data_IF_331347893639
#
_entry.id   IF_331347893639
#
_cell.length_a   1.000
_cell.length_b   1.000
_cell.length_c   1.000
_cell.angle_alpha   90.00
_cell.angle_beta   90.00
_cell.angle_gamma   90.00
#
_symmetry.space_group_name_H-M   'P 1'
#
loop_
_entity.id
_entity.type
_entity.pdbx_description
1 polymer ?
#
# COMPACT_ATOMS: atom_id res chain seq x y z
N UNK A 1 29.90 -34.70 25.05
CA UNK A 1 28.47 -34.20 25.08
C UNK A 1 28.31 -33.11 23.76
N UNK A 2 27.05 -34.20 23.30
CA UNK A 2 27.22 -33.62 21.92
C UNK A 2 26.62 -32.08 22.01
N UNK A 3 26.60 -30.98 21.47
CA UNK A 3 25.75 -30.03 21.02
C UNK A 3 24.55 -29.97 20.31
N UNK A 4 23.56 -29.76 20.26
CA UNK A 4 22.30 -30.11 19.80
C UNK A 4 21.29 -29.05 19.31
N UNK A 5 22.41 -28.20 18.87
CA UNK A 5 22.01 -26.79 17.82
C UNK A 5 22.47 -26.86 16.53
N UNK A 6 21.68 -27.70 15.61
CA UNK A 6 21.85 -26.97 14.55
C UNK A 6 22.24 -25.80 13.61
N UNK A 7 23.36 -25.48 13.23
CA UNK A 7 24.03 -23.73 13.09
C UNK A 7 23.39 -23.70 11.52
N UNK A 8 21.77 -23.53 11.52
CA UNK A 8 21.59 -22.92 10.43
C UNK A 8 21.59 -21.52 9.83
N UNK A 9 22.48 -21.24 8.78
CA UNK A 9 22.54 -20.11 8.60
C UNK A 9 21.58 -18.74 8.50
N UNK A 10 21.67 -18.25 9.45
CA UNK A 10 20.51 -17.09 9.12
C UNK A 10 20.44 -16.70 8.15
N UNK A 11 19.60 -17.18 7.33
CA UNK A 11 19.56 -16.24 5.50
C UNK A 11 19.47 -14.97 6.42
N UNK A 12 19.91 -13.70 6.11
CA UNK A 12 19.51 -12.86 5.99
C UNK A 12 18.44 -12.10 5.36
N UNK A 13 17.43 -11.98 6.22
CA UNK A 13 16.30 -11.58 5.73
C UNK A 13 16.65 -10.07 4.86
N UNK A 14 16.30 -9.77 3.42
CA UNK A 14 16.61 -8.68 2.47
C UNK A 14 15.31 -7.91 2.86
N UNK A 15 15.82 -6.34 3.58
CA UNK A 15 14.92 -5.63 4.61
C UNK A 15 13.62 -4.93 3.88
N UNK A 16 13.73 -5.71 2.11
CA UNK A 16 12.70 -5.24 1.27
C UNK A 16 11.49 -6.49 1.67
N UNK A 17 11.91 -7.91 2.38
CA UNK A 17 10.87 -9.14 2.52
C UNK A 17 10.45 -8.58 3.77
N UNK A 18 10.71 -8.08 4.61
CA UNK A 18 9.98 -7.43 5.82
C UNK A 18 8.88 -6.83 6.23
N UNK A 19 8.98 -6.18 4.67
CA UNK A 19 7.45 -4.85 4.80
C UNK A 19 6.67 -5.94 3.30
N UNK A 20 5.19 -5.81 3.38
CA UNK A 20 4.26 -5.96 2.43
C UNK A 20 3.09 -4.59 2.59
N UNK A 21 2.91 -3.96 1.51
CA UNK A 21 3.01 -2.50 1.30
C UNK A 21 1.64 -3.19 0.14
N UNK A 22 0.46 -2.56 0.40
CA UNK A 22 -1.15 -2.59 0.23
C UNK A 22 -1.37 -1.50 -0.51
N UNK A 23 -1.56 -0.67 -1.75
CA UNK A 23 -2.22 0.82 -1.68
C UNK A 23 -3.83 0.60 -2.67
N UNK A 24 -4.75 0.80 -2.18
CA UNK A 24 -6.42 0.47 -2.30
C UNK A 24 -6.24 1.97 -2.71
N UNK A 25 -7.36 1.72 -3.62
CA UNK A 25 -8.31 2.83 -3.99
C UNK A 25 -9.82 2.32 -3.37
N UNK A 26 -11.12 3.19 -3.25
CA UNK A 26 -11.92 3.04 -3.12
C UNK A 26 -12.75 3.38 -4.16
N UNK A 27 -13.44 2.42 -4.52
CA UNK A 27 -14.55 2.28 -6.39
C UNK A 27 -16.34 2.15 -5.21
N UNK A 28 -16.92 2.82 -6.00
CA UNK A 28 -18.26 2.55 -5.38
C UNK A 28 -18.83 1.55 -6.07
N UNK A 29 -17.98 0.50 -6.86
CA UNK A 29 -19.36 -0.72 -7.22
C UNK A 29 -18.37 -2.13 -6.92
N UNK A 30 -17.64 -2.17 -6.64
CA UNK A 30 -16.43 -3.12 -6.45
C UNK A 30 -15.57 -2.31 -5.10
N UNK A 31 -16.09 -1.81 -4.15
CA UNK A 31 -15.53 -1.03 -2.87
C UNK A 31 -13.79 -0.70 -2.59
N UNK A 32 -13.16 -1.16 -1.92
CA UNK A 32 -11.71 -1.40 -1.87
C UNK A 32 -11.46 -1.94 -3.21
N UNK A 33 -10.34 -1.43 -3.77
CA UNK A 33 -9.43 -2.48 -4.86
C UNK A 33 -8.15 -1.82 -4.82
N UNK A 34 -7.22 -3.11 -4.91
CA UNK A 34 -5.48 -2.93 -4.81
C UNK A 34 -4.96 -1.97 -6.53
N UNK A 35 -4.81 -1.35 -5.90
CA UNK A 35 -3.97 -0.68 -7.26
C UNK A 35 -2.35 -1.26 -7.09
N UNK A 36 -1.86 -1.52 -6.31
CA UNK A 36 -0.63 -1.91 -6.17
C UNK A 36 -0.55 -2.74 -4.94
N UNK A 37 0.37 -4.15 -4.76
CA UNK A 37 1.01 -4.63 -3.84
C UNK A 37 2.29 -5.19 -4.06
N UNK A 38 3.23 -4.76 -2.91
CA UNK A 38 4.62 -5.17 -2.97
C UNK A 38 4.94 -5.57 -1.69
N UNK A 39 6.24 -6.27 -1.90
CA UNK A 39 6.95 -7.00 -3.10
C UNK A 39 6.12 -7.98 -3.78
N UNK A 40 5.37 -8.65 -3.20
CA UNK A 40 4.51 -9.85 -3.92
C UNK A 40 3.61 -9.34 -4.48
N UNK A 41 3.30 -9.33 -5.10
CA UNK A 41 1.94 -8.93 -6.47
C UNK A 41 0.93 -10.20 -6.06
N UNK A 42 1.27 -11.44 -6.05
CA UNK A 42 0.49 -12.51 -5.89
C UNK A 42 -0.29 -12.65 -4.76
N UNK A 43 0.09 -12.08 -3.83
CA UNK A 43 -0.67 -12.29 -2.78
C UNK A 43 -2.09 -11.06 -2.82
N UNK A 44 -2.53 -11.01 -4.47
CA UNK A 44 -3.59 -10.09 -4.78
C UNK A 44 -4.66 -12.07 -5.05
N UNK A 45 -4.07 -13.04 -5.06
CA UNK A 45 -4.72 -13.99 -5.62
C UNK A 45 -5.23 -14.50 -3.90
N UNK A 46 -4.44 -14.37 -3.25
CA UNK A 46 -4.59 -14.69 -1.26
C UNK A 46 -6.19 -14.14 -1.16
N UNK A 47 -7.71 -15.05 -0.82
CA UNK A 47 -8.73 -14.61 -0.43
C UNK A 47 -8.48 -14.05 0.89
N UNK A 48 -7.52 -14.45 1.71
CA UNK A 48 -7.89 -14.04 3.20
C UNK A 48 -7.13 -12.85 3.59
N UNK A 49 -5.68 -12.43 2.73
CA UNK A 49 -5.46 -11.02 2.73
C UNK A 49 -5.85 -10.21 2.12
N UNK A 50 -7.00 -10.62 1.15
CA UNK A 50 -7.69 -9.44 0.03
C UNK A 50 -8.87 -9.39 1.04
N UNK A 51 -9.47 -10.42 1.66
CA UNK A 51 -10.77 -9.94 2.57
C UNK A 51 -10.01 -9.14 4.17
N UNK A 52 -8.63 -9.49 4.29
CA UNK A 52 -8.51 -8.42 5.43
C UNK A 52 -8.30 -6.95 5.34
N UNK A 53 -7.18 -6.84 4.09
CA UNK A 53 -6.93 -5.62 3.39
C UNK A 53 -8.17 -4.72 3.15
N UNK A 54 -9.22 -5.56 2.82
CA UNK A 54 -10.38 -4.84 2.28
C UNK A 54 -11.68 -4.53 3.63
N UNK A 55 -11.92 -5.30 4.63
CA UNK A 55 -12.07 -4.75 5.68
C UNK A 55 -11.48 -3.87 6.53
N UNK A 56 -10.07 -4.01 6.73
CA UNK A 56 -9.43 -2.67 7.55
C UNK A 56 -9.50 -1.61 6.78
N UNK A 57 -9.50 -1.24 5.42
CA UNK A 57 -9.95 -0.45 4.65
C UNK A 57 -11.33 0.27 5.06
N UNK A 58 -12.20 -0.28 5.15
CA UNK A 58 -13.83 -0.01 5.72
C UNK A 58 -13.47 0.68 6.28
N UNK A 59 -13.09 0.61 7.44
CA UNK A 59 -13.12 1.92 9.03
C UNK A 59 -12.68 3.13 8.76
N UNK A 60 -12.14 3.46 7.16
CA UNK A 60 -11.58 4.77 6.40
C UNK A 60 -13.10 5.56 5.94
N UNK A 61 -14.19 4.54 5.99
CA UNK A 61 -15.09 4.78 4.87
C UNK A 61 -16.20 5.79 5.64
N UNK A 62 -16.23 5.23 6.80
CA UNK A 62 -17.47 5.63 7.93
C UNK A 62 -17.42 6.23 8.91
N UNK A 63 -16.48 7.30 8.58
CA UNK A 63 -15.75 8.46 9.56
C UNK A 63 -15.69 9.96 8.93
N UNK A 64 -16.57 10.80 9.89
CA UNK A 64 -16.46 12.20 8.90
C UNK A 64 -14.83 12.96 8.56
N UNK A 65 -14.94 13.42 7.88
CA UNK A 65 -13.26 13.91 7.70
C UNK A 65 -12.82 14.60 9.04
N UNK A 66 -13.90 15.06 9.76
CA UNK A 66 -13.19 15.38 10.95
C UNK A 66 -13.44 14.79 12.17
N UNK A 67 -13.30 13.37 12.33
CA UNK A 67 -13.07 12.59 13.53
C UNK A 67 -12.61 10.84 12.79
N UNK A 68 -11.83 11.59 11.48
CA UNK A 68 -11.15 10.06 10.74
C UNK A 68 -9.92 10.01 11.62
N UNK A 69 -9.68 8.51 12.42
CA UNK A 69 -8.52 8.67 12.73
C UNK A 69 -7.47 8.36 11.93
N UNK A 70 -5.80 9.41 12.32
CA UNK A 70 -4.82 9.68 11.16
C UNK A 70 -4.27 8.33 10.79
N UNK A 71 -4.45 7.27 11.59
CA UNK A 71 -3.72 5.59 11.06
C UNK A 71 -4.72 5.05 11.92
N UNK A 72 -4.99 3.46 11.77
CA UNK A 72 -5.61 2.82 12.06
C UNK A 72 -4.62 0.91 12.29
N UNK A 73 -4.41 0.55 13.16
CA UNK A 73 -3.55 -0.54 13.55
C UNK A 73 -4.68 -1.68 13.47
N UNK A 74 -4.03 -2.89 13.10
CA UNK A 74 -4.32 -4.15 13.36
C UNK A 74 -3.66 -5.70 13.44
N UNK A 75 -3.69 -6.45 14.48
CA UNK A 75 -2.76 -7.48 14.54
C UNK A 75 -3.41 -8.89 13.78
N UNK A 76 -2.98 -8.94 12.85
CA UNK A 76 -3.21 -10.53 12.57
C UNK A 76 -2.91 -11.38 11.96
N UNK A 77 -2.33 -12.58 12.43
CA UNK A 77 -1.04 -14.03 11.85
C UNK A 77 -0.35 -13.67 12.58
N UNK A 78 0.53 -13.16 13.68
CA UNK A 78 1.42 -12.56 13.82
C UNK A 78 2.43 -11.33 13.00
N UNK A 79 1.78 -11.01 12.63
CA UNK A 79 2.06 -9.02 11.55
C UNK A 79 1.01 -8.33 12.49
N UNK A 80 1.60 -6.72 12.68
CA UNK A 80 0.93 -5.65 12.21
C UNK A 80 0.31 -5.45 10.99
N UNK A 81 -0.49 -4.68 10.84
CA UNK A 81 -0.74 -3.80 9.88
C UNK A 81 -1.22 -2.64 10.19
N UNK A 82 -0.74 -1.66 9.63
CA UNK A 82 -0.86 -0.03 9.93
C UNK A 82 -1.81 0.51 8.39
N UNK A 83 -2.62 1.53 9.16
CA UNK A 83 -3.45 1.81 7.62
C UNK A 83 -3.36 3.56 7.97
N UNK A 84 -3.56 3.88 6.66
CA UNK A 84 -3.41 5.73 6.65
C UNK A 84 -4.37 6.08 4.91
N UNK A 85 -5.13 6.76 5.36
CA UNK A 85 -6.22 7.20 4.21
C UNK A 85 -5.54 8.92 3.97
N UNK A 86 -5.41 8.85 2.52
CA UNK A 86 -5.46 10.09 2.24
C UNK A 86 -5.85 10.28 0.86
N UNK A 87 -6.12 11.76 0.17
CA UNK A 87 -7.02 11.73 -0.47
C UNK A 87 -6.46 12.19 -1.96
N UNK A 88 -6.97 11.95 -2.88
CA UNK A 88 -5.94 12.68 -3.78
C UNK A 88 -7.10 13.00 -5.59
N UNK A 89 -6.42 14.31 -6.30
CA UNK A 89 -7.30 14.50 -7.35
C UNK A 89 -7.95 13.44 -8.15
N UNK A 90 -8.96 13.29 -8.61
CA UNK A 90 -9.66 12.41 -9.29
C UNK A 90 -9.74 13.13 -10.63
N UNK A 91 -9.54 12.40 -11.76
CA UNK A 91 -9.76 12.52 -13.42
C UNK A 91 -11.11 11.72 -13.40
N UNK A 92 -11.63 11.17 -13.11
CA UNK A 92 -13.00 10.56 -13.73
C UNK A 92 -13.74 11.63 -13.67
N UNK A 93 -14.30 11.39 -14.79
CA UNK A 93 -15.48 12.15 -15.70
C UNK A 93 -16.45 11.86 -15.12
N UNK A 94 -17.04 10.38 -14.90
CA UNK A 94 -18.47 10.12 -14.21
C UNK A 94 -17.98 8.67 -13.09
N UNK A 95 -18.42 9.68 -11.77
CA UNK A 95 -18.64 8.39 -10.97
C UNK A 95 -19.83 7.85 -10.47
N UNK A 96 -20.67 7.06 -10.26
CA UNK A 96 -21.94 6.66 -10.33
C UNK A 96 -22.89 6.95 -9.39
N UNK A 97 -22.17 7.56 -8.31
CA UNK A 97 -22.99 7.77 -6.81
C UNK A 97 -22.35 9.16 -6.55
N UNK A 98 -21.58 9.55 -7.30
CA UNK A 98 -20.72 11.37 -7.10
C UNK A 98 -21.83 12.10 -7.10
N UNK A 99 -22.56 12.59 -5.92
CA UNK A 99 -23.01 13.90 -5.96
C UNK A 99 -22.06 14.91 -6.81
N UNK A 100 -22.06 15.94 -7.70
CA UNK A 100 -21.64 17.00 -8.78
C UNK A 100 -20.79 17.64 -7.65
N UNK A 101 -19.51 17.01 -7.82
CA UNK A 101 -18.27 18.07 -7.07
C UNK A 101 -17.20 17.32 -5.87
N UNK A 102 -17.35 15.43 -6.05
CA UNK A 102 -16.09 14.56 -5.25
C UNK A 102 -14.66 14.80 -6.52
N UNK A 103 -14.26 15.75 -6.35
CA UNK A 103 -12.84 15.97 -6.89
C UNK A 103 -11.96 15.27 -6.70
N UNK A 104 -12.13 14.09 -5.52
CA UNK A 104 -11.07 13.24 -5.17
C UNK A 104 -11.75 11.77 -4.75
N UNK A 105 -10.26 10.97 -4.97
CA UNK A 105 -10.41 9.71 -4.77
C UNK A 105 -9.78 9.65 -3.21
N UNK A 106 -10.40 8.65 -2.76
CA UNK A 106 -9.81 8.12 -1.37
C UNK A 106 -8.95 7.04 -1.93
N UNK A 107 -7.64 6.94 -1.15
CA UNK A 107 -6.57 6.45 -1.33
C UNK A 107 -6.08 5.86 0.38
N UNK A 108 -6.38 4.11 0.42
CA UNK A 108 -5.55 3.62 1.61
C UNK A 108 -4.52 2.88 1.33
N UNK A 109 -3.12 3.50 2.08
CA UNK A 109 -2.08 2.93 2.07
C UNK A 109 -1.92 2.14 3.48
N UNK A 110 -1.81 1.26 3.08
CA UNK A 110 -1.66 -0.33 4.39
C UNK A 110 -0.22 -0.86 4.51
N UNK A 111 0.39 -0.98 5.75
CA UNK A 111 1.90 -2.03 5.42
C UNK A 111 1.86 -2.87 6.88
N UNK A 112 2.03 -3.26 6.42
CA UNK A 112 2.41 -4.92 7.20
C UNK A 112 3.67 -5.05 7.26
N UNK A 113 4.14 -5.50 8.31
CA UNK A 113 5.48 -5.94 9.46
C UNK A 113 5.13 -7.34 10.28
N UNK A 114 6.12 -7.92 10.32
CA UNK A 114 6.04 -9.02 11.48
C UNK A 114 5.84 -8.06 12.96
N UNK A 115 5.24 -8.64 14.14
CA UNK A 115 4.52 -8.30 15.32
C UNK A 115 6.05 -7.60 16.14
N UNK A 116 6.97 -8.18 16.24
CA UNK A 116 8.36 -8.02 16.58
C UNK A 116 8.62 -6.64 16.14
N UNK A 117 8.34 -5.92 14.94
CA UNK A 117 8.41 -4.92 14.50
C UNK A 117 7.54 -3.87 14.21
N UNK A 118 6.64 -4.01 15.28
CA UNK A 118 5.22 -2.90 15.60
C UNK A 118 6.02 -2.05 15.47
N UNK A 119 6.90 -1.36 16.32
CA UNK A 119 6.64 0.17 16.61
C UNK A 119 7.76 0.49 15.31
N UNK A 120 8.15 0.34 14.63
CA UNK A 120 8.64 0.73 13.31
C UNK A 120 7.25 1.31 12.51
N UNK A 121 6.30 1.10 12.61
CA UNK A 121 5.50 0.04 11.50
C UNK A 121 4.56 2.33 11.22
N UNK A 122 4.52 2.80 12.62
CA UNK A 122 3.90 4.13 12.21
C UNK A 122 5.20 5.04 11.73
N UNK A 123 6.25 5.38 11.87
CA UNK A 123 6.90 6.00 11.62
C UNK A 123 7.54 5.66 9.94
N UNK A 124 8.24 4.51 9.65
CA UNK A 124 7.64 3.90 7.87
C UNK A 124 6.90 4.12 7.49
N UNK A 125 5.20 4.09 8.10
CA UNK A 125 3.98 4.27 6.99
C UNK A 125 3.74 5.59 6.97
N UNK A 126 4.13 6.60 7.97
CA UNK A 126 4.25 8.06 7.57
C UNK A 126 4.73 8.13 6.80
N UNK A 127 6.55 7.57 6.33
CA UNK A 127 7.52 7.63 5.25
C UNK A 127 7.13 8.13 4.45
N UNK A 128 6.18 6.57 3.91
CA UNK A 128 6.29 5.59 2.73
C UNK A 128 5.07 6.74 2.18
N UNK A 129 3.81 7.40 2.76
CA UNK A 129 2.74 8.30 2.41
C UNK A 129 3.15 9.24 2.28
N UNK A 130 3.69 10.08 2.71
CA UNK A 130 4.31 11.24 2.74
C UNK A 130 5.15 11.30 0.98
N UNK A 131 6.26 10.82 0.46
CA UNK A 131 6.92 10.40 -0.70
C UNK A 131 5.46 9.93 -1.36
N UNK A 132 4.60 8.82 -1.16
CA UNK A 132 3.62 8.74 -2.48
C UNK A 132 2.82 10.10 -2.45
N UNK A 133 2.42 11.13 -1.68
CA UNK A 133 1.42 12.29 -1.65
C UNK A 133 2.50 13.07 -2.77
N UNK A 134 3.76 13.20 -2.04
CA UNK A 134 4.67 14.37 -2.65
C UNK A 134 4.97 14.17 -4.22
N UNK A 135 5.20 12.49 -4.39
CA UNK A 135 5.41 12.28 -5.69
C UNK A 135 4.44 12.24 -7.21
N UNK A 136 3.60 11.55 -6.79
CA UNK A 136 2.45 10.52 -7.23
C UNK A 136 1.04 11.26 -7.28
N UNK A 137 0.82 12.13 -6.32
CA UNK A 137 -0.57 12.47 -6.50
C UNK A 137 -1.06 12.49 -7.91
N UNK A 138 -0.69 13.51 -8.47
CA UNK A 138 -1.30 13.64 -10.19
C UNK A 138 -1.08 12.44 -10.78
N UNK A 139 -0.90 11.14 -10.33
CA UNK A 139 -0.15 10.28 -10.86
C UNK A 139 -1.04 9.04 -10.56
N UNK A 140 -1.67 8.91 -9.63
CA UNK A 140 -2.84 7.71 -8.88
C UNK A 140 -4.25 8.22 -9.54
N UNK A 141 -4.83 9.10 -9.94
CA UNK A 141 -5.67 8.82 -10.54
C UNK A 141 -5.53 8.29 -11.93
N UNK A 142 -4.50 8.14 -12.87
CA UNK A 142 -3.93 7.60 -14.08
C UNK A 142 -3.81 6.38 -13.22
N UNK A 143 -3.59 6.07 -12.40
CA UNK A 143 -3.23 4.65 -12.25
C UNK A 143 -4.74 3.84 -11.45
N UNK A 144 -5.30 4.56 -11.57
CA UNK A 144 -6.81 4.25 -11.03
C UNK A 144 -7.77 3.96 -12.25
N UNK A 145 -7.96 4.98 -13.55
CA UNK A 145 -8.21 4.85 -14.71
C UNK A 145 -7.38 3.42 -15.22
N UNK A 146 -6.10 3.51 -15.43
CA UNK A 146 -5.53 2.05 -16.03
C UNK A 146 -6.29 0.67 -15.54
N UNK A 147 -6.52 0.68 -13.66
CA UNK A 147 -6.91 -0.56 -13.44
C UNK A 147 -7.84 -0.74 -13.66
N UNK A 148 -8.79 0.12 -14.09
CA UNK A 148 -10.58 0.63 -14.10
C UNK A 148 -10.24 -0.21 -16.34
N UNK A 149 -9.62 0.05 -16.69
CA UNK A 149 -9.71 -0.14 -18.30
C UNK A 149 -9.29 -1.25 -18.30
N UNK A 150 -8.56 -2.18 -17.15
CA UNK A 150 -7.99 -3.61 -17.55
C UNK A 150 -9.47 -4.50 -17.14
N UNK A 151 -10.28 -4.02 -16.15
CA UNK A 151 -11.45 -4.73 -16.15
C UNK A 151 -12.41 -4.31 -17.27
N UNK A 152 -12.27 -3.51 -17.93
CA UNK A 152 -13.15 -3.64 -19.20
C UNK A 152 -12.96 -4.62 -20.01
N UNK A 153 -14.00 -5.35 -20.65
CA UNK A 153 -14.41 -6.16 -21.53
C UNK A 153 -13.58 -5.93 -23.00
N UNK A 154 -14.14 -4.67 -23.56
CA UNK A 154 -13.26 -4.02 -24.61
C UNK A 154 -12.33 -3.36 -24.58
N UNK A 155 -11.23 -3.41 -25.36
CA UNK A 155 -10.36 -3.05 -25.20
C UNK A 155 -9.59 -1.92 -26.23
N UNK A 156 -9.90 -0.41 -26.01
CA UNK A 156 -9.74 0.45 -26.89
C UNK A 156 -8.38 0.83 -26.97
N UNK A 157 -8.20 1.35 -28.13
CA UNK A 157 -6.76 1.86 -28.52
C UNK A 157 -6.14 3.05 -26.86
N UNK A 158 -7.58 3.86 -26.35
CA UNK A 158 -7.04 4.66 -25.46
C UNK A 158 -7.31 3.78 -24.18
N UNK A 159 -8.07 2.91 -24.07
CA UNK A 159 -7.76 1.89 -22.73
C UNK A 159 -6.54 1.30 -22.84
N UNK A 160 -5.87 0.97 -23.80
CA UNK A 160 -4.47 0.18 -23.83
C UNK A 160 -3.55 0.90 -23.72
N UNK A 161 -3.13 2.55 -24.30
CA UNK A 161 -2.17 3.13 -23.84
C UNK A 161 -2.52 3.55 -22.25
N UNK A 162 -3.76 3.84 -21.64
CA UNK A 162 -3.76 4.13 -20.53
C UNK A 162 -3.37 3.03 -19.30
N UNK A 163 -3.48 1.90 -19.90
CA UNK A 163 -2.97 0.32 -18.97
C UNK A 163 -1.79 0.74 -19.01
N UNK A 164 -0.81 0.97 -20.21
CA UNK A 164 0.86 1.32 -20.13
C UNK A 164 1.62 2.33 -19.28
N UNK A 165 0.28 3.26 -19.34
CA UNK A 165 0.70 4.66 -18.71
C UNK A 165 0.65 4.11 -17.42
N UNK A 166 -0.09 3.55 -16.85
CA UNK A 166 -0.57 3.15 -15.11
C UNK A 166 0.36 1.70 -14.85
N UNK A 167 1.19 1.01 -15.81
CA UNK A 167 2.15 -0.49 -15.30
C UNK A 167 3.44 1.07 -15.00
N UNK A 168 3.58 2.01 -16.20
CA UNK A 168 4.77 2.58 -15.58
C UNK A 168 4.54 3.08 -14.88
N UNK A 169 3.80 3.76 -14.26
CA UNK A 169 3.56 4.45 -12.81
C UNK A 169 3.49 3.40 -11.81
N UNK A 170 2.83 2.63 -11.60
CA UNK A 170 3.32 1.34 -10.48
C UNK A 170 4.26 0.71 -10.37
N UNK A 171 5.17 0.70 -11.08
CA UNK A 171 6.61 0.15 -11.19
C UNK A 171 7.16 1.33 -10.14
N UNK A 172 7.13 2.30 -10.41
CA UNK A 172 7.91 3.98 -10.81
C UNK A 172 7.23 4.08 -8.85
N UNK A 173 5.79 3.41 -8.52
CA UNK A 173 5.88 3.81 -7.13
C UNK A 173 6.31 2.16 -6.27
N UNK A 174 6.64 1.10 -6.79
CA UNK A 174 7.34 -0.14 -6.31
C UNK A 174 8.67 -0.08 -6.05
N UNK A 175 8.91 0.82 -6.48
CA UNK A 175 10.90 1.42 -6.59
C UNK A 175 10.62 2.54 -5.74
N UNK A 176 10.04 3.31 -5.60
CA UNK A 176 9.67 4.37 -4.42
C UNK A 176 9.58 3.57 -3.28
N UNK A 177 8.39 2.96 -2.81
CA UNK A 177 8.21 2.30 -1.35
C UNK A 177 9.60 1.12 -1.20
N UNK A 178 10.02 0.42 -2.22
CA UNK A 178 11.51 -0.20 -1.84
C UNK A 178 12.46 0.70 -1.52
N UNK A 179 12.68 1.12 -1.90
CA UNK A 179 13.88 2.27 -1.47
C UNK A 179 13.73 2.98 -0.26
N UNK A 180 12.46 3.30 0.14
CA UNK A 180 12.26 3.79 1.31
C UNK A 180 11.86 3.17 2.77
N UNK A 181 11.74 1.98 2.11
CA UNK A 181 12.29 0.91 3.35
C UNK A 181 13.58 0.13 3.85
N UNK A 182 14.16 0.06 2.25
CA UNK A 182 15.59 -0.02 2.47
C UNK A 182 16.16 0.97 3.11
N UNK A 183 16.20 2.35 2.73
CA UNK A 183 16.67 3.39 3.87
C UNK A 183 16.25 3.37 4.82
N UNK A 184 14.74 3.46 5.76
CA UNK A 184 14.64 3.49 6.78
C UNK A 184 15.23 2.12 7.27
N UNK A 185 15.40 0.69 7.42
CA UNK A 185 16.10 0.24 8.03
C UNK A 185 17.24 0.19 8.33
N UNK A 186 18.19 0.62 7.25
CA UNK A 186 19.76 0.69 7.31
C UNK A 186 19.62 1.70 8.30
N UNK A 187 19.01 2.90 8.31
CA UNK A 187 18.73 3.85 8.76
C UNK A 187 19.12 4.09 10.58
N UNK A 188 17.46 2.69 10.77
CA UNK A 188 18.12 2.07 12.06
C UNK A 188 19.24 0.98 12.44
N UNK A 189 19.42 0.72 12.21
CA UNK A 189 20.42 -0.63 12.16
C UNK A 189 21.92 0.58 12.30
N UNK A 190 22.09 1.57 12.08
CA UNK A 190 23.42 1.94 12.08
C UNK A 190 23.21 3.15 13.34
N UNK A 191 21.82 3.24 13.92
CA UNK A 191 21.62 3.85 15.36
C UNK A 191 21.84 3.07 16.22
N UNK A 192 21.55 1.90 16.24
CA UNK A 192 21.51 1.01 17.15
C UNK A 192 23.44 0.46 17.25
N UNK A 193 24.08 0.12 15.76
CA UNK A 193 25.53 -0.05 16.05
C UNK A 193 26.27 1.25 16.86
N UNK A 194 26.08 2.71 16.75
CA UNK A 194 26.11 3.79 17.50
C UNK A 194 26.17 3.66 19.18
N UNK A 195 25.24 3.08 19.23
CA UNK A 195 24.85 3.19 21.03
C UNK A 195 25.11 2.06 21.71
N UNK A 196 26.19 1.12 20.81
CA UNK A 196 26.48 -0.17 21.71
C UNK A 196 27.65 0.09 21.74
#
# INVERSE_FOLDING_TARGET
>A
MNNPFPNTPKESMEPEQLCEVFLLYFDEEFGHMPLLITPDESLRENADIMRLIKIHSIWFLDISDQTSPDRIDLEYQGKMYFAKKFMVPSTREKRRFGSKGELYETIVLILSLPIDMDIFGGALLKKISERIIKHFTPKLSQLIEAELAKINVIKTPKSKESIKVGEAIKNRVKVLIKNTCCHYFQSVIKKTDATS
#
